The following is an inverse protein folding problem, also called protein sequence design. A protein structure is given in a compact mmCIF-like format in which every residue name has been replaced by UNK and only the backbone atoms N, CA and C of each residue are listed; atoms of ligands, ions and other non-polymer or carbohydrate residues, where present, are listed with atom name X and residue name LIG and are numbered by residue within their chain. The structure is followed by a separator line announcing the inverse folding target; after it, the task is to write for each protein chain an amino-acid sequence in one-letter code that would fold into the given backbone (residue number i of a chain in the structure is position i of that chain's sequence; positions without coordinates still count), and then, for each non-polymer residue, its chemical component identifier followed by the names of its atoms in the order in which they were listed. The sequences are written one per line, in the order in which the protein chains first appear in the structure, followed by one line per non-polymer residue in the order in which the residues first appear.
data_IF_343131906683
#
_entry.id   IF_343131906683
#
_cell.length_a   1.000
_cell.length_b   1.000
_cell.length_c   1.000
_cell.angle_alpha   90.00
_cell.angle_beta   90.00
_cell.angle_gamma   90.00
#
_symmetry.space_group_name_H-M   'P 1'
#
loop_
_entity.id
_entity.type
_entity.pdbx_description
1 polymer ?
#
# COMPACT_ATOMS: atom_id res chain seq x y z
N UNK A 1 -6.86 -30.16 -12.77
CA UNK A 1 -8.29 -31.00 -12.40
C UNK A 1 -8.72 -30.29 -13.68
N UNK A 2 -9.29 -29.34 -13.79
CA UNK A 2 -9.62 -28.73 -14.95
C UNK A 2 -9.76 -29.57 -16.18
N UNK A 3 -7.83 -29.57 -17.07
CA UNK A 3 -7.80 -29.75 -18.15
C UNK A 3 -8.16 -31.65 -18.46
N UNK A 4 -8.29 -31.96 -17.18
CA UNK A 4 -8.58 -33.64 -16.79
C UNK A 4 -10.11 -33.53 -17.18
N UNK A 5 -10.95 -32.88 -16.84
CA UNK A 5 -12.43 -32.47 -17.06
C UNK A 5 -12.81 -32.68 -18.44
N UNK A 6 -12.07 -31.20 -18.53
CA UNK A 6 -11.82 -30.44 -20.37
C UNK A 6 -11.73 -32.04 -21.26
N UNK A 7 -10.94 -32.67 -20.99
CA UNK A 7 -10.27 -33.57 -21.91
C UNK A 7 -11.41 -34.94 -22.04
N UNK A 8 -12.02 -35.31 -20.89
CA UNK A 8 -13.16 -36.45 -20.83
C UNK A 8 -14.29 -35.68 -21.03
N UNK A 9 -14.71 -34.18 -21.30
CA UNK A 9 -16.16 -34.02 -21.49
C UNK A 9 -15.86 -32.09 -21.93
N UNK A 10 -15.37 -32.22 -23.20
CA UNK A 10 -15.19 -31.12 -23.97
C UNK A 10 -15.94 -29.69 -24.01
N UNK A 11 -16.06 -28.65 -23.36
CA UNK A 11 -16.37 -27.68 -22.91
C UNK A 11 -17.31 -27.61 -21.38
N UNK A 12 -17.36 -28.50 -20.93
CA UNK A 12 -17.56 -28.32 -19.34
C UNK A 12 -17.02 -27.25 -18.39
N UNK A 13 -15.25 -27.40 -18.93
CA UNK A 13 -14.94 -25.77 -18.62
C UNK A 13 -15.50 -24.77 -18.41
N UNK A 14 -15.73 -24.16 -20.04
CA UNK A 14 -16.47 -23.05 -20.22
C UNK A 14 -17.60 -23.00 -19.30
N UNK A 15 -18.62 -24.29 -19.38
CA UNK A 15 -19.73 -24.04 -18.24
C UNK A 15 -18.96 -23.88 -16.94
N UNK A 16 -17.97 -24.40 -16.26
CA UNK A 16 -18.26 -24.62 -14.74
C UNK A 16 -17.63 -23.03 -14.71
N UNK A 17 -16.23 -22.55 -14.92
CA UNK A 17 -15.37 -21.89 -14.93
C UNK A 17 -16.30 -20.28 -14.39
N UNK A 18 -17.31 -19.85 -14.95
CA UNK A 18 -18.33 -18.77 -14.64
C UNK A 18 -18.47 -18.61 -13.40
N UNK A 19 -18.62 -20.03 -12.57
CA UNK A 19 -19.83 -19.82 -11.24
C UNK A 19 -18.35 -19.92 -10.74
N UNK A 20 -17.44 -19.84 -10.69
CA UNK A 20 -16.20 -20.07 -10.03
C UNK A 20 -15.43 -19.16 -9.43
N UNK A 21 -16.21 -17.89 -9.32
CA UNK A 21 -15.81 -16.61 -9.67
C UNK A 21 -15.08 -16.10 -7.40
N UNK A 22 -16.21 -16.40 -6.73
CA UNK A 22 -15.76 -17.13 -5.51
C UNK A 22 -14.44 -17.95 -4.93
N UNK A 23 -14.47 -18.87 -5.93
CA UNK A 23 -13.29 -20.04 -5.42
C UNK A 23 -11.82 -19.65 -5.06
N UNK A 24 -11.09 -19.70 -4.39
CA UNK A 24 -9.80 -19.32 -4.56
C UNK A 24 -8.77 -19.94 -5.32
N UNK A 25 -9.09 -21.33 -5.97
CA UNK A 25 -8.26 -22.21 -6.83
C UNK A 25 -8.35 -21.71 -8.40
N UNK A 26 -9.64 -21.82 -8.48
CA UNK A 26 -9.76 -21.07 -9.81
C UNK A 26 -10.50 -19.98 -10.15
N UNK A 27 -10.68 -18.78 -9.78
CA UNK A 27 -11.29 -17.57 -9.30
C UNK A 27 -10.13 -16.99 -11.04
N UNK A 28 -8.77 -16.77 -10.66
CA UNK A 28 -7.48 -16.26 -11.31
C UNK A 28 -8.54 -16.60 -13.28
N UNK A 29 -8.77 -17.81 -13.63
CA UNK A 29 -9.50 -18.59 -14.79
C UNK A 29 -11.05 -17.87 -14.69
N UNK A 30 -11.48 -17.83 -13.73
CA UNK A 30 -13.30 -17.30 -14.04
C UNK A 30 -13.47 -16.14 -14.33
N UNK A 31 -12.20 -15.08 -13.55
CA UNK A 31 -11.70 -13.76 -13.87
C UNK A 31 -11.67 -13.00 -15.27
N UNK A 32 -10.36 -14.08 -15.60
CA UNK A 32 -9.80 -14.24 -17.44
C UNK A 32 -11.39 -14.32 -18.32
N UNK A 33 -12.10 -15.78 -17.68
CA UNK A 33 -12.98 -15.71 -18.92
C UNK A 33 -13.99 -14.98 -18.70
N UNK A 34 -14.33 -14.35 -17.57
CA UNK A 34 -15.01 -12.73 -18.09
C UNK A 34 -14.79 -11.64 -18.90
N UNK A 35 -13.35 -11.14 -18.40
CA UNK A 35 -12.29 -10.35 -19.18
C UNK A 35 -12.68 -10.39 -20.74
N UNK A 36 -12.35 -12.16 -20.98
CA UNK A 36 -12.74 -12.56 -22.40
C UNK A 36 -14.37 -11.92 -22.95
N UNK A 37 -14.85 -12.89 -22.02
CA UNK A 37 -16.07 -12.89 -22.48
C UNK A 37 -16.86 -10.89 -22.76
N UNK A 38 -16.18 -10.20 -22.21
CA UNK A 38 -16.26 -8.42 -22.12
C UNK A 38 -15.78 -8.33 -23.27
N UNK A 39 -14.43 -8.60 -23.59
CA UNK A 39 -13.80 -8.35 -24.85
C UNK A 39 -14.42 -8.65 -26.49
N UNK A 40 -15.46 -9.90 -26.82
CA UNK A 40 -16.26 -10.25 -27.42
C UNK A 40 -17.44 -9.79 -27.35
N UNK A 41 -18.17 -8.95 -26.61
CA UNK A 41 -19.00 -8.29 -26.19
C UNK A 41 -18.89 -6.69 -27.06
N UNK A 42 -17.63 -6.09 -26.29
CA UNK A 42 -17.21 -4.63 -26.51
C UNK A 42 -16.84 -4.86 -28.44
N UNK A 43 -16.25 -5.60 -28.93
CA UNK A 43 -16.12 -6.15 -30.13
C UNK A 43 -17.23 -6.34 -31.09
N UNK A 44 -18.39 -6.97 -30.46
CA UNK A 44 -20.14 -6.85 -31.27
C UNK A 44 -20.87 -5.68 -30.69
N UNK A 45 -20.25 -4.36 -30.07
CA UNK A 45 -20.87 -3.25 -30.02
C UNK A 45 -21.64 -2.94 -29.01
N UNK A 46 -21.53 -4.14 -28.24
CA UNK A 46 -22.45 -4.82 -26.45
C UNK A 46 -21.76 -4.00 -25.78
N UNK A 47 -21.90 -2.63 -25.36
CA UNK A 47 -21.17 -2.22 -24.67
C UNK A 47 -21.74 -2.08 -22.83
N UNK A 48 -23.22 -2.45 -22.98
CA UNK A 48 -23.47 -2.86 -21.90
C UNK A 48 -23.01 -3.80 -21.19
N UNK A 49 -22.94 -5.08 -21.94
CA UNK A 49 -22.52 -6.62 -21.48
C UNK A 49 -20.76 -6.31 -21.24
N UNK A 50 -20.50 -5.54 -22.20
CA UNK A 50 -19.01 -5.57 -21.97
C UNK A 50 -18.77 -4.58 -20.48
N UNK A 51 -19.51 -3.81 -20.24
CA UNK A 51 -19.51 -3.35 -19.06
C UNK A 51 -19.14 -4.10 -17.77
N UNK A 52 -20.59 -5.31 -18.15
CA UNK A 52 -21.16 -6.00 -17.27
C UNK A 52 -19.98 -7.06 -16.55
N UNK A 53 -19.54 -7.36 -17.95
CA UNK A 53 -18.64 -8.65 -17.66
C UNK A 53 -17.31 -7.96 -17.27
N UNK A 54 -16.86 -7.03 -17.14
CA UNK A 54 -15.59 -6.41 -16.65
C UNK A 54 -15.54 -5.94 -15.21
N UNK A 55 -16.63 -5.33 -15.25
CA UNK A 55 -17.39 -5.10 -13.48
C UNK A 55 -17.08 -6.45 -12.97
N UNK A 56 -17.66 -7.11 -12.94
CA UNK A 56 -17.88 -8.74 -12.47
C UNK A 56 -15.89 -9.08 -12.19
N UNK A 57 -15.46 -8.96 -13.11
CA UNK A 57 -13.80 -9.23 -13.14
C UNK A 57 -13.45 -8.45 -12.32
N UNK A 58 -13.54 -7.39 -12.65
CA UNK A 58 -12.94 -6.63 -11.17
C UNK A 58 -13.39 -6.36 -9.98
N UNK A 59 -14.58 -6.68 -9.77
CA UNK A 59 -14.79 -7.12 -7.98
C UNK A 59 -14.34 -8.43 -7.65
N UNK A 60 -14.60 -9.32 -8.75
CA UNK A 60 -13.55 -10.72 -8.10
C UNK A 60 -12.39 -10.52 -8.19
N UNK A 61 -11.49 -10.19 -9.28
CA UNK A 61 -9.77 -10.45 -9.02
C UNK A 61 -9.49 -10.45 -7.76
N UNK A 62 -8.14 -10.72 -7.53
CA UNK A 62 -7.43 -10.91 -6.58
C UNK A 62 -5.44 -10.52 -6.75
N UNK A 63 -5.74 -11.00 -8.02
CA UNK A 63 -3.81 -10.32 -7.88
C UNK A 63 -4.09 -8.91 -9.17
N UNK A 64 -2.96 -7.98 -8.89
CA UNK A 64 -2.51 -7.17 -9.31
C UNK A 64 -3.14 -6.53 -10.65
N UNK A 65 -2.60 -7.87 -11.60
CA UNK A 65 -2.52 -8.03 -13.18
C UNK A 65 -3.76 -8.04 -13.72
N UNK A 66 -4.80 -9.11 -13.02
CA UNK A 66 -6.26 -8.82 -13.56
C UNK A 66 -6.54 -7.81 -13.23
N UNK A 67 -6.81 -7.25 -12.22
CA UNK A 67 -7.13 -6.39 -11.26
C UNK A 67 -6.74 -4.54 -12.52
N UNK A 68 -5.79 -4.24 -12.71
CA UNK A 68 -5.13 -3.36 -13.78
C UNK A 68 -6.10 -3.20 -15.16
N UNK A 69 -5.52 -4.73 -15.47
CA UNK A 69 -6.39 -5.10 -17.20
C UNK A 69 -7.95 -4.90 -16.65
N UNK A 70 -9.11 -5.13 -15.85
CA UNK A 70 -10.02 -5.10 -15.95
C UNK A 70 -10.47 -3.37 -15.63
N UNK A 71 -9.63 -2.91 -14.85
CA UNK A 71 -10.19 -1.32 -14.87
C UNK A 71 -9.79 -0.25 -15.89
N UNK A 72 -8.79 -0.88 -16.98
CA UNK A 72 -8.25 -0.43 -18.03
C UNK A 72 -9.78 -0.69 -18.85
N UNK A 73 -9.90 -1.77 -19.34
CA UNK A 73 -11.35 -2.12 -19.80
C UNK A 73 -12.19 -1.83 -19.65
N UNK A 74 -12.96 -1.38 -18.43
CA UNK A 74 -13.90 -0.63 -17.79
C UNK A 74 -13.45 1.15 -18.11
N UNK A 75 -12.34 1.37 -17.87
CA UNK A 75 -12.31 2.76 -18.75
C UNK A 75 -12.54 2.88 -19.96
N UNK A 76 -12.29 2.19 -21.04
CA UNK A 76 -12.33 1.77 -22.36
C UNK A 76 -13.92 1.78 -22.69
N UNK A 77 -14.71 1.71 -21.65
CA UNK A 77 -15.81 1.59 -21.65
C UNK A 77 -16.86 2.87 -21.30
N UNK A 78 -15.99 4.02 -20.78
CA UNK A 78 -16.53 4.94 -20.19
C UNK A 78 -16.62 4.88 -18.98
N UNK A 79 -16.36 3.61 -18.28
CA UNK A 79 -16.67 3.12 -16.47
C UNK A 79 -15.13 3.62 -16.10
N UNK A 80 -15.40 4.71 -15.22
CA UNK A 80 -14.05 4.49 -14.15
C UNK A 80 -13.84 3.98 -12.85
N UNK A 81 -12.76 3.19 -12.79
CA UNK A 81 -12.84 2.74 -11.29
C UNK A 81 -11.52 3.06 -10.55
N UNK A 82 -11.11 3.10 -9.45
CA UNK A 82 -10.22 3.57 -8.59
C UNK A 82 -9.54 1.78 -8.22
N UNK A 83 -8.29 1.49 -8.61
CA UNK A 83 -7.47 0.56 -8.24
C UNK A 83 -6.95 0.50 -6.64
N UNK A 84 -6.60 1.91 -6.29
CA UNK A 84 -6.11 1.95 -5.01
C UNK A 84 -7.28 1.09 -3.79
N UNK A 85 -8.51 2.26 -4.41
CA UNK A 85 -9.84 1.96 -3.47
C UNK A 85 -10.26 0.18 -3.27
N UNK A 86 -10.20 -0.22 -3.92
CA UNK A 86 -10.83 -1.48 -4.56
C UNK A 86 -9.38 -1.99 -4.28
N UNK A 87 -8.01 -2.10 -4.11
CA UNK A 87 -7.24 -3.44 -3.65
C UNK A 87 -7.00 -2.26 -2.01
N UNK A 88 -7.40 -1.81 -1.57
CA UNK A 88 -7.62 -1.03 0.33
C UNK A 88 -5.68 -0.48 -0.05
N UNK A 89 -4.90 0.62 -1.09
CA UNK A 89 -3.95 0.62 -1.07
C UNK A 89 -4.09 2.03 0.04
N UNK A 90 -2.90 1.76 1.02
CA UNK A 90 -2.69 3.30 1.83
C UNK A 90 -2.01 4.32 0.74
N UNK A 91 -2.23 5.70 0.84
CA UNK A 91 -1.80 6.49 -0.56
C UNK A 91 -1.39 7.89 0.30
N UNK A 92 -1.88 8.26 1.29
CA UNK A 92 -2.12 9.60 2.36
C UNK A 92 -0.87 8.99 3.30
N UNK A 93 0.25 9.90 3.63
CA UNK A 93 1.01 9.77 4.28
C UNK A 93 1.62 11.45 5.22
N UNK A 94 2.06 11.23 6.34
CA UNK A 94 2.75 12.32 6.77
C UNK A 94 3.85 11.07 6.59
N UNK A 95 5.09 11.89 5.99
CA UNK A 95 6.50 11.70 5.82
C UNK A 95 7.26 12.31 6.09
N UNK A 96 8.66 11.88 6.95
CA UNK A 96 9.68 12.40 7.98
C UNK A 96 10.78 11.81 7.45
N UNK A 97 11.42 12.34 7.29
CA UNK A 97 13.10 12.06 7.02
C UNK A 97 14.22 13.03 5.93
N UNK A 98 15.27 12.18 5.76
CA UNK A 98 16.09 11.23 6.08
C UNK A 98 16.62 11.65 7.45
N UNK A 99 16.47 10.10 8.28
CA UNK A 99 17.63 10.11 9.67
C UNK A 99 19.14 9.56 9.11
N UNK A 100 20.19 9.56 9.74
CA UNK A 100 20.90 9.30 9.03
C UNK A 100 21.31 7.72 9.85
N UNK A 101 22.12 7.03 8.91
CA UNK A 101 21.61 5.42 9.16
C UNK A 101 22.94 4.61 8.73
N UNK A 102 24.40 5.21 8.85
CA UNK A 102 25.81 5.05 8.14
C UNK A 102 25.47 3.40 8.54
N UNK A 103 26.30 2.89 7.71
CA UNK A 103 26.46 1.16 7.89
C UNK A 103 25.65 0.48 7.97
N UNK A 104 24.11 0.48 7.54
CA UNK A 104 22.76 -0.48 7.65
C UNK A 104 22.52 -0.02 9.07
N UNK A 105 22.80 0.75 9.96
CA UNK A 105 22.56 0.69 11.41
C UNK A 105 21.03 0.95 11.52
N UNK A 106 20.22 1.57 10.56
CA UNK A 106 19.07 1.89 10.48
C UNK A 106 18.31 1.49 11.12
N UNK A 107 18.14 0.13 10.48
CA UNK A 107 17.60 -1.22 11.04
C UNK A 107 17.03 -0.91 12.66
N UNK A 108 18.55 -1.34 13.43
CA UNK A 108 18.35 -1.60 14.89
C UNK A 108 18.74 -0.27 15.76
N UNK A 109 18.95 0.94 14.91
CA UNK A 109 18.35 2.62 15.76
C UNK A 109 17.21 2.63 16.00
N UNK A 110 16.90 2.98 17.20
CA UNK A 110 15.63 3.36 17.76
C UNK A 110 15.98 5.16 17.40
N UNK A 111 14.94 5.29 16.97
CA UNK A 111 14.57 6.85 16.29
C UNK A 111 13.57 7.20 17.32
N UNK A 112 13.01 9.13 17.44
CA UNK A 112 12.32 9.60 18.30
C UNK A 112 10.74 9.04 18.19
N UNK A 113 10.23 9.06 16.21
CA UNK A 113 9.10 8.49 16.47
C UNK A 113 8.29 7.12 17.11
N UNK A 114 9.46 6.44 16.90
CA UNK A 114 9.23 5.07 17.80
C UNK A 114 9.05 4.84 19.01
N UNK A 115 9.24 6.07 19.66
CA UNK A 115 9.41 6.14 21.22
C UNK A 115 7.98 6.47 21.27
N UNK A 116 7.62 6.68 20.63
CA UNK A 116 6.30 7.93 21.20
C UNK A 116 5.27 6.97 20.37
N UNK A 117 5.29 5.79 19.70
CA UNK A 117 3.87 4.63 19.00
C UNK A 117 3.19 4.27 19.97
N UNK A 118 3.53 4.10 21.34
CA UNK A 118 2.17 4.03 23.18
C UNK A 118 1.42 5.09 23.22
N UNK A 119 1.87 6.64 22.76
CA UNK A 119 1.11 7.61 23.44
C UNK A 119 0.70 8.54 21.76
N UNK A 120 1.46 9.29 21.31
CA UNK A 120 0.73 9.69 19.93
C UNK A 120 2.36 9.95 19.18
N UNK A 121 2.67 9.91 17.64
CA UNK A 121 3.25 10.95 17.17
C UNK A 121 3.29 12.13 16.88
N UNK A 122 4.13 13.21 17.72
CA UNK A 122 3.75 14.47 17.50
C UNK A 122 4.71 14.54 15.76
N UNK A 123 3.52 15.28 15.43
CA UNK A 123 3.39 15.53 13.89
C UNK A 123 4.10 17.04 13.62
N UNK A 124 3.95 17.92 14.95
CA UNK A 124 4.85 19.13 14.60
C UNK A 124 6.24 19.19 15.25
N UNK A 125 6.48 17.86 15.82
CA UNK A 125 8.09 17.98 15.93
C UNK A 125 9.02 18.42 14.95
N UNK A 126 10.33 18.46 14.92
CA UNK A 126 11.32 18.76 14.11
C UNK A 126 12.81 18.02 15.09
N UNK A 127 13.28 17.57 14.05
CA UNK A 127 14.35 16.36 14.30
C UNK A 127 15.50 16.76 13.44
N UNK A 128 16.77 16.38 14.10
CA UNK A 128 18.28 16.63 13.10
C UNK A 128 18.13 15.14 12.50
N UNK A 129 18.07 15.40 10.97
CA UNK A 129 18.39 14.55 9.78
C UNK A 129 19.69 14.25 9.52
N UNK A 130 19.64 13.57 8.50
CA UNK A 130 20.75 13.37 7.90
C UNK A 130 21.73 14.24 7.14
N UNK A 131 23.59 14.40 7.39
CA UNK A 131 24.12 15.95 7.67
C UNK A 131 23.81 17.17 8.58
N UNK A 132 23.08 16.91 9.45
CA UNK A 132 22.89 17.89 10.65
C UNK A 132 21.46 18.40 10.35
N UNK A 133 20.79 18.66 8.88
CA UNK A 133 20.05 19.57 8.47
C UNK A 133 18.62 19.28 9.72
N UNK A 134 17.32 20.20 9.78
CA UNK A 134 16.27 20.13 10.06
C UNK A 134 15.09 19.54 9.77
N UNK A 135 14.65 18.31 10.28
CA UNK A 135 13.52 17.84 8.96
C UNK A 135 12.46 17.48 9.83
N UNK A 136 11.39 17.79 9.10
CA UNK A 136 9.89 17.63 9.73
C UNK A 136 8.60 17.07 8.97
N UNK A 137 7.69 15.99 9.42
CA UNK A 137 6.68 15.65 9.36
C UNK A 137 5.82 16.79 7.95
N UNK A 138 5.89 15.98 6.31
CA UNK A 138 5.23 16.84 5.79
C UNK A 138 4.41 15.58 5.06
N UNK A 139 3.30 16.25 4.34
CA UNK A 139 1.93 15.41 3.72
C UNK A 139 2.53 15.31 2.71
N UNK A 140 2.25 14.10 2.02
CA UNK A 140 2.42 13.11 1.20
C UNK A 140 1.51 12.56 0.27
N UNK A 141 0.42 12.74 -0.90
CA UNK A 141 -0.16 11.73 -1.38
C UNK A 141 0.43 11.24 -2.51
N UNK A 142 0.77 9.69 -2.21
CA UNK A 142 1.03 8.80 -3.64
C UNK A 142 -0.28 9.00 -5.04
N UNK A 143 0.24 9.36 -5.66
CA UNK A 143 -0.39 9.55 -7.38
C UNK A 143 0.13 8.33 -8.07
N UNK A 144 0.64 7.05 -7.23
CA UNK A 144 0.76 5.48 -8.18
C UNK A 144 -0.66 4.65 -8.13
N UNK A 145 -0.28 4.14 -9.10
CA UNK A 145 -2.13 3.26 -9.95
C UNK A 145 -2.26 2.23 -8.47
N UNK A 146 -1.13 2.01 -7.88
CA UNK A 146 -0.94 0.86 -7.14
C UNK A 146 -0.17 1.33 -5.88
N UNK A 147 -0.36 2.47 -5.60
CA UNK A 147 -0.29 3.23 -4.37
C UNK A 147 1.43 3.01 -3.50
N UNK A 148 1.99 2.90 -4.50
CA UNK A 148 3.44 3.35 -4.48
C UNK A 148 3.87 4.08 -3.90
N UNK A 149 4.59 4.39 -3.03
CA UNK A 149 5.17 6.06 -2.50
C UNK A 149 6.62 6.25 -3.25
N UNK A 150 7.09 7.24 -4.11
CA UNK A 150 8.91 7.43 -3.85
C UNK A 150 8.59 7.83 -3.32
N UNK A 151 9.98 7.19 -1.88
CA UNK A 151 10.67 7.71 -0.44
C UNK A 151 11.91 8.84 -1.35
N UNK A 152 12.43 8.43 -2.41
CA UNK A 152 13.89 9.62 -3.12
C UNK A 152 13.23 10.86 -3.30
N UNK A 153 11.93 11.15 -4.15
CA UNK A 153 10.88 11.96 -4.56
C UNK A 153 10.58 12.58 -3.36
N UNK A 154 9.86 11.82 -2.72
CA UNK A 154 8.89 12.44 -1.72
C UNK A 154 9.58 12.99 -0.16
N UNK A 155 10.95 12.73 -0.08
CA UNK A 155 11.78 12.50 1.05
C UNK A 155 13.42 13.41 0.94
N UNK A 156 14.27 12.48 -0.05
CA UNK A 156 15.32 12.77 -0.33
C UNK A 156 15.99 11.52 -1.28
N UNK A 157 16.57 11.32 -2.33
CA UNK A 157 17.12 10.86 -2.97
C UNK A 157 18.50 10.41 -2.55
N UNK A 158 18.80 9.64 -1.18
CA UNK A 158 20.35 9.39 -0.11
C UNK A 158 20.28 8.16 -0.01
N UNK A 159 21.48 7.79 0.21
CA UNK A 159 21.95 6.45 0.70
C UNK A 159 22.25 6.39 2.52
N UNK A 160 21.84 5.13 3.07
CA UNK A 160 22.37 4.67 4.21
C UNK A 160 21.51 5.83 5.15
N UNK A 161 20.07 5.61 5.30
CA UNK A 161 19.09 6.57 5.37
C UNK A 161 17.77 6.09 6.72
N UNK A 162 16.97 6.56 7.39
CA UNK A 162 15.75 6.23 7.95
C UNK A 162 14.71 6.99 7.21
N UNK A 163 13.63 6.66 6.98
CA UNK A 163 12.57 7.40 6.83
C UNK A 163 11.49 7.05 7.04
N UNK A 164 10.50 7.53 8.09
CA UNK A 164 9.25 6.95 8.81
C UNK A 164 8.10 7.52 7.88
N UNK A 165 6.86 6.75 7.79
CA UNK A 165 5.28 7.11 7.05
C UNK A 165 4.15 7.06 8.35
N UNK A 166 3.64 8.25 8.91
CA UNK A 166 2.87 8.16 9.83
C UNK A 166 1.56 7.81 8.53
N UNK A 167 0.17 7.16 8.85
CA UNK A 167 -0.99 8.04 8.97
C UNK A 167 -2.41 6.83 10.05
N UNK A 168 -3.52 7.50 9.73
CA UNK A 168 -4.60 6.79 10.68
C UNK A 168 -5.41 6.01 9.77
N UNK A 169 -5.26 4.87 9.45
CA UNK A 169 -6.46 3.76 9.00
C UNK A 169 -8.16 4.18 9.88
N UNK A 170 -8.61 4.29 8.76
CA UNK A 170 -10.07 4.57 9.19
C UNK A 170 -10.93 2.82 8.88
N UNK A 171 -11.23 2.43 10.32
CA UNK A 171 -11.88 0.72 9.67
C UNK A 171 -13.54 1.07 10.16
N UNK A 172 -13.98 0.68 8.94
CA UNK A 172 -15.64 0.67 9.57
C UNK A 172 -16.59 -0.09 10.84
N UNK A 173 -15.95 -1.22 11.05
CA UNK A 173 -15.82 -1.82 12.44
C UNK A 173 -15.10 -2.19 12.78
N UNK A 174 -14.92 -3.42 13.81
CA UNK A 174 -13.52 -4.12 14.06
C UNK A 174 -13.72 -5.22 13.19
N UNK A 175 -12.06 -5.32 12.84
CA UNK A 175 -12.33 -6.57 11.97
C UNK A 175 -10.65 -6.82 11.91
N UNK A 176 -10.72 -8.55 11.35
CA UNK A 176 -9.47 -9.40 11.54
C UNK A 176 -9.35 -8.63 9.80
N UNK A 177 -7.37 -8.19 9.51
CA UNK A 177 -7.26 -8.20 8.39
C UNK A 177 -6.09 -8.30 8.01
N UNK A 178 -5.51 -8.28 7.16
CA UNK A 178 -3.97 -8.20 6.44
C UNK A 178 -3.63 -6.93 6.15
N UNK A 179 -2.29 -6.85 7.22
CA UNK A 179 -1.30 -5.60 6.30
C UNK A 179 -0.75 -6.47 5.44
N UNK A 180 -0.68 -5.98 3.93
CA UNK A 180 0.06 -6.48 2.87
C UNK A 180 1.05 -5.66 2.36
N UNK A 181 2.43 -5.42 2.51
CA UNK A 181 3.15 -4.11 1.88
C UNK A 181 4.69 -5.14 1.59
N UNK A 182 5.03 -3.90 0.85
CA UNK A 182 6.30 -3.98 0.31
C UNK A 182 7.61 -2.82 0.40
N UNK A 183 8.72 -2.76 0.88
CA UNK A 183 9.69 -1.74 0.86
C UNK A 183 11.14 -1.92 0.20
N UNK A 184 11.88 -1.36 -0.68
CA UNK A 184 13.30 -1.78 -1.28
C UNK A 184 13.96 -2.37 -0.46
N UNK A 185 14.26 -1.84 1.04
CA UNK A 185 15.00 -2.61 1.88
C UNK A 185 14.16 -2.92 3.40
N UNK A 186 14.53 -2.79 4.35
CA UNK A 186 13.77 -3.27 5.39
C UNK A 186 12.74 -2.34 5.53
N UNK A 187 11.45 -2.68 6.73
CA UNK A 187 10.40 -2.34 6.89
C UNK A 187 10.00 -2.52 8.61
N UNK A 188 9.73 -1.81 9.58
CA UNK A 188 8.94 -2.08 10.45
C UNK A 188 7.68 -0.95 10.42
N UNK A 189 6.94 -1.49 11.11
CA UNK A 189 5.03 -1.51 11.05
C UNK A 189 4.58 -1.43 12.85
N UNK A 190 4.77 -0.64 13.07
CA UNK A 190 3.66 -0.51 14.26
C UNK A 190 1.97 0.48 14.35
N UNK A 191 1.26 -0.60 14.98
CA UNK A 191 0.09 -0.51 14.62
C UNK A 191 -0.56 -0.20 16.29
N UNK A 192 -1.42 0.94 16.36
CA UNK A 192 -1.94 1.18 17.40
C UNK A 192 -1.17 0.74 18.34
N UNK A 193 0.25 1.26 18.65
CA UNK A 193 1.28 1.08 19.55
C UNK A 193 2.20 -0.34 20.14
N UNK A 194 1.86 -0.64 18.87
CA UNK A 194 2.30 -2.63 19.11
C UNK A 194 2.95 -2.52 17.65
N UNK A 195 3.95 -3.14 17.77
CA UNK A 195 4.95 -3.63 16.64
C UNK A 195 4.53 -4.81 16.09
N UNK A 196 3.86 -4.53 14.92
CA UNK A 196 3.03 -5.83 13.67
C UNK A 196 4.16 -6.47 12.91
N UNK A 197 4.69 -5.96 12.47
CA UNK A 197 5.95 -6.23 11.30
C UNK A 197 6.90 -5.72 11.57
N UNK A 198 8.37 -6.68 11.62
CA UNK A 198 9.35 -5.91 11.80
C UNK A 198 10.48 -6.63 10.83
N UNK A 199 10.94 -6.64 9.30
CA UNK A 199 11.72 -7.48 8.56
C UNK A 199 12.91 -6.75 7.74
N UNK A 200 13.63 -7.21 8.41
CA UNK A 200 15.33 -7.13 7.69
C UNK A 200 15.42 -7.70 6.99
N UNK A 201 15.80 -7.05 5.34
CA UNK A 201 16.48 -7.49 4.09
C UNK A 201 16.70 -6.20 2.89
N UNK A 202 17.67 -6.20 2.70
CA UNK A 202 18.23 -5.08 2.10
C UNK A 202 19.17 -5.25 0.53
N UNK A 203 18.83 -4.59 0.06
CA UNK A 203 19.06 -4.39 -1.63
C UNK A 203 18.22 -5.60 -2.16
N UNK A 204 16.90 -5.53 -2.15
CA UNK A 204 15.68 -6.83 -2.90
C UNK A 204 14.61 -5.91 -3.59
N UNK A 205 14.53 -4.93 -3.76
CA UNK A 205 13.52 -3.84 -4.72
C UNK A 205 11.88 -4.15 -3.32
N UNK A 206 11.43 -3.09 -4.01
CA UNK A 206 10.02 -3.21 -3.56
C UNK A 206 8.95 -4.39 -4.00
N UNK A 207 8.61 -4.89 -3.64
CA UNK A 207 7.77 -6.11 -4.44
C UNK A 207 6.14 -5.90 -4.35
N UNK A 208 4.98 -6.23 -4.71
CA UNK A 208 3.77 -6.11 -4.18
C UNK A 208 3.43 -7.30 -3.21
N UNK A 209 2.75 -7.10 -2.11
CA UNK A 209 1.83 -7.98 -1.52
C UNK A 209 3.50 -9.09 -0.77
N UNK A 210 5.09 -8.28 -0.69
CA UNK A 210 5.98 -9.16 -0.40
C UNK A 210 5.88 -9.75 1.05
N UNK A 211 5.76 -8.66 1.97
CA UNK A 211 5.57 -9.09 3.30
C UNK A 211 3.85 -9.01 3.88
N UNK A 212 3.75 -9.80 4.60
CA UNK A 212 1.97 -9.68 5.31
C UNK A 212 2.05 -10.15 6.73
N UNK A 213 1.19 -9.27 7.34
CA UNK A 213 1.14 -9.38 9.17
C UNK A 213 -0.63 -9.44 8.94
N UNK A 214 -0.69 -10.34 10.14
CA UNK A 214 -2.30 -10.80 10.19
C UNK A 214 -2.94 -9.77 11.78
N UNK A 215 -4.01 -9.13 10.93
CA UNK A 215 -3.81 -8.12 12.32
C UNK A 215 -5.35 -7.64 12.60
N UNK A 216 -5.99 -7.05 13.83
CA UNK A 216 -7.19 -6.68 14.67
C UNK A 216 -7.71 -5.32 14.28
N UNK A 217 -7.71 -4.11 13.38
CA UNK A 217 -8.59 -3.07 13.70
C UNK A 217 -9.72 -2.95 14.60
N UNK A 218 -9.44 -1.85 15.19
CA UNK A 218 -10.84 -1.30 15.96
C UNK A 218 -11.41 -0.63 15.14
N UNK A 219 -13.09 -0.69 15.15
CA UNK A 219 -13.90 0.61 14.70
C UNK A 219 -13.27 2.21 14.62
N UNK A 220 -13.17 2.83 13.51
CA UNK A 220 -12.59 4.32 13.81
C UNK A 220 -11.10 3.75 13.54
N UNK A 221 -10.43 5.25 13.81
CA UNK A 221 -8.98 5.32 13.71
C UNK A 221 -8.02 4.62 14.26
N UNK A 222 -7.33 3.97 13.56
CA UNK A 222 -6.06 3.09 14.16
C UNK A 222 -4.72 3.71 13.71
N UNK A 223 -4.21 3.92 14.50
CA UNK A 223 -2.96 4.70 14.17
C UNK A 223 -1.39 3.68 14.03
N UNK A 224 -1.14 4.32 12.61
CA UNK A 224 0.38 3.94 11.96
C UNK A 224 1.26 4.60 11.98
N UNK A 225 2.59 3.67 12.51
CA UNK A 225 3.78 4.05 12.07
C UNK A 225 4.53 3.19 11.52
N UNK A 226 5.41 3.68 10.10
CA UNK A 226 5.73 2.50 9.54
C UNK A 226 7.21 3.24 9.48
N UNK A 227 8.66 2.42 9.79
CA UNK A 227 9.95 2.60 9.35
C UNK A 227 10.31 2.14 8.08
N UNK A 228 11.07 2.69 7.04
CA UNK A 228 11.86 2.51 6.26
C UNK A 228 13.17 2.53 5.79
N UNK A 229 13.64 2.00 5.83
CA UNK A 229 15.01 1.91 6.12
C UNK A 229 15.48 1.92 4.41
N UNK A 230 16.95 2.60 4.01
CA UNK A 230 17.60 2.80 2.67
C UNK A 230 18.74 2.40 2.78
N UNK A 231 19.17 1.51 2.34
CA UNK A 231 20.59 1.23 2.22
C UNK A 231 21.87 1.60 1.56
N UNK A 232 23.08 0.86 1.07
CA UNK A 232 23.82 1.46 0.34
C UNK A 232 23.40 1.26 -1.29
N UNK A 233 24.20 1.80 -1.81
CA UNK A 233 24.13 1.52 -3.17
C UNK A 233 24.65 0.07 -4.03
N UNK A 234 23.63 -0.39 -4.93
CA UNK A 234 23.87 -1.50 -5.22
C UNK A 234 25.43 -2.20 -6.03
N UNK A 235 26.61 -2.63 -5.64
CA UNK A 235 27.45 -3.01 -6.16
C UNK A 235 27.44 -2.73 -7.66
N UNK A 236 26.71 -3.17 -8.31
CA UNK A 236 26.59 -3.04 -10.11
C UNK A 236 25.92 -1.65 -9.79
N UNK A 237 26.43 -0.99 -10.74
CA UNK A 237 25.70 0.49 -10.87
C UNK A 237 24.85 0.72 -12.03
N UNK A 238 24.11 -0.61 -12.31
CA UNK A 238 23.01 -0.34 -13.45
C UNK A 238 21.82 -0.63 -12.82
N UNK A 239 21.92 -0.92 -11.23
CA UNK A 239 21.06 -1.31 -10.58
C UNK A 239 20.64 0.03 -9.70
N UNK A 240 19.46 0.50 -9.99
CA UNK A 240 18.93 2.14 -9.34
C UNK A 240 18.90 1.71 -7.61
N UNK A 241 19.22 2.72 -7.20
CA UNK A 241 18.73 3.22 -5.69
C UNK A 241 17.45 3.36 -5.57
N UNK A 242 16.74 2.43 -5.40
CA UNK A 242 15.09 3.00 -4.89
C UNK A 242 15.21 3.04 -3.58
N UNK A 243 13.77 3.80 -3.40
CA UNK A 243 13.56 4.37 -2.10
C UNK A 243 12.44 4.36 -1.91
N UNK A 244 11.29 3.02 -1.39
CA UNK A 244 9.91 3.43 -1.96
C UNK A 244 9.08 2.24 -0.90
N UNK A 245 7.90 2.76 -0.86
CA UNK A 245 6.61 1.83 0.40
C UNK A 245 5.56 1.44 -0.15
N UNK A 246 5.17 0.65 -0.16
CA UNK A 246 3.53 0.04 -0.69
C UNK A 246 3.47 -0.91 0.34
N UNK A 247 1.72 -0.10 0.89
CA UNK A 247 1.23 -1.15 1.84
C UNK A 247 -0.28 -1.37 1.36
N UNK A 248 -0.84 -2.09 1.41
CA UNK A 248 -2.60 -1.93 1.72
C UNK A 248 -2.75 -2.61 2.92
N UNK A 249 -4.62 -2.60 2.99
CA UNK A 249 -5.45 -3.55 3.65
C UNK A 249 -6.06 -4.29 3.11
N UNK A 250 -6.31 -5.82 3.37
CA UNK A 250 -7.29 -6.89 2.55
C UNK A 250 -7.61 -7.81 3.80
N UNK A 251 -8.41 -8.36 3.25
CA UNK A 251 -8.90 -9.74 3.92
C UNK A 251 -7.24 -11.36 3.45
N UNK A 252 -7.82 -11.67 3.86
CA UNK A 252 -6.80 -13.34 3.75
C UNK A 252 -6.84 -13.78 2.34
N UNK A 253 -7.89 -13.15 2.00
CA UNK A 253 -7.73 -13.46 -0.20
C UNK A 253 -7.50 -12.55 -0.85
N UNK A 254 -6.92 -11.48 -0.03
CA UNK A 254 -6.76 -10.13 -0.75
C UNK A 254 -7.93 -9.54 -1.12
N UNK A 255 -8.83 -9.93 -0.99
CA UNK A 255 -10.01 -8.35 -1.31
C UNK A 255 -9.99 -7.44 -0.20
N UNK A 256 -10.50 -5.80 -1.04
CA UNK A 256 -11.01 -4.86 -0.22
C UNK A 256 -11.68 -5.13 1.29
N UNK A 257 -11.40 -4.46 2.14
CA UNK A 257 -12.12 -4.64 3.16
C UNK A 257 -12.49 -3.07 3.76
N UNK A 258 -12.72 -2.05 3.45
CA UNK A 258 -13.48 -1.10 3.10
C UNK A 258 -12.54 -0.07 3.93
N UNK A 259 -11.65 -0.13 4.76
CA UNK A 259 -10.89 0.89 5.08
C UNK A 259 -10.33 2.07 4.30
N UNK A 260 -10.00 3.29 4.77
CA UNK A 260 -9.85 4.32 4.00
C UNK A 260 -8.55 4.88 4.99
N UNK A 261 -7.45 5.81 4.22
CA UNK A 261 -6.70 6.43 4.74
C UNK A 261 -7.24 7.60 5.55
N UNK A 262 -7.01 8.70 6.50
CA UNK A 262 -7.37 9.75 6.87
C UNK A 262 -5.77 10.20 7.72
N UNK A 263 -5.29 11.45 7.36
CA UNK A 263 -4.21 12.33 7.70
C UNK A 263 -4.85 13.26 9.22
N UNK A 264 -4.59 13.00 10.53
CA UNK A 264 -5.33 14.01 11.41
C UNK A 264 -4.67 15.65 11.18
N UNK A 265 -5.15 16.38 11.37
CA UNK A 265 -4.24 17.69 11.39
C UNK A 265 -3.27 18.10 12.28
N UNK A 266 -2.64 18.47 11.67
CA UNK A 266 -1.30 19.21 12.14
C UNK A 266 -1.73 20.19 13.31
N UNK A 267 -1.81 19.93 14.64
CA UNK A 267 -2.02 20.53 15.70
C UNK A 267 -0.86 21.82 15.51
N UNK A 268 -1.51 23.35 15.25
CA UNK A 268 -0.94 24.51 15.36
C UNK A 268 -0.50 24.62 17.23
N UNK A 269 0.64 24.65 17.14
CA UNK A 269 1.36 24.81 18.69
C UNK A 269 0.57 26.55 18.67
N UNK A 270 -0.13 27.00 19.05
CA UNK A 270 -0.21 28.36 19.30
C UNK A 270 0.76 29.02 20.03
N UNK A 271 1.56 30.19 19.38
CA UNK A 271 2.72 30.51 19.70
C UNK A 271 2.17 31.76 20.47
N UNK A 272 1.80 31.87 22.06
CA UNK A 272 1.36 32.57 23.26
C UNK A 272 2.68 33.38 23.13
N UNK A 273 2.90 34.70 23.11
CA UNK A 273 2.96 35.82 23.56
C UNK A 273 3.95 35.99 24.42
N UNK A 274 5.31 36.22 24.24
CA UNK A 274 5.69 37.43 24.65
C UNK A 274 6.05 38.75 24.28
N UNK A 275 5.51 39.75 24.27
CA UNK A 275 5.42 41.00 24.26
C UNK A 275 5.21 41.50 24.94
N UNK A 276 5.12 41.80 26.06
CA UNK A 276 4.88 43.37 26.72
C UNK A 276 5.56 43.29 28.61
N UNK A 277 6.87 43.61 28.62
CA UNK A 277 7.07 44.40 29.59
C UNK A 277 8.09 45.54 29.66
N UNK A 278 7.70 46.51 28.57
CA UNK A 278 8.56 47.51 28.29
C UNK A 278 8.25 48.50 29.63
N UNK A 279 9.33 48.35 30.98
CA UNK A 279 8.98 50.07 31.59
C UNK A 279 10.49 50.74 31.36
#
# INVERSE_FOLDING_TARGET
MLDLVERLEPGTTDSLIPGLMADPEFRDDAVAAALARGDRARKAGRTREASGEYRKAFQAARNSGQIGTAADRLKAVGQEVSVVTHMGFVTNWFLLGPFDAPGTTGFELVLPPEKQVKTAVDLAATYAGKGGGRIKWARHQSGDRFGQSNLNAAIAAVKEAVGYAYTEVISPRKQSVQIRCGADDNITIWLNGKQVLRRLQWLNGTRLDRFRASVTLKKGRNRMLVKVCQGPQHKNPAVPNNWSLQLRFCDAAGGGVGVTSGLPEIARKNAAVSRESGR
#
